data_IF_046596969287
#
_entry.id   IF_046596969287
#
_cell.length_a   1.000
_cell.length_b   1.000
_cell.length_c   1.000
_cell.angle_alpha   90.00
_cell.angle_beta   90.00
_cell.angle_gamma   90.00
#
_symmetry.space_group_name_H-M   'P 1'
#
loop_
_entity.id
_entity.type
_entity.pdbx_description
1 polymer ?
#
# COMPACT_ATOMS: atom_id res chain seq x y z
N UNK A 1 3.25 1.83 -18.30
CA UNK A 1 2.94 0.53 -17.86
C UNK A 1 2.61 0.22 -16.53
N UNK A 2 2.19 -0.94 -15.98
CA UNK A 2 1.28 -0.79 -14.99
C UNK A 2 2.10 -1.16 -13.63
N UNK A 3 2.04 -0.18 -12.84
CA UNK A 3 3.12 0.09 -11.28
C UNK A 3 2.15 -0.93 -10.14
N UNK A 4 2.78 -1.64 -9.49
CA UNK A 4 2.70 -2.50 -8.24
C UNK A 4 3.43 -1.75 -6.82
N UNK A 5 2.53 -1.38 -5.91
CA UNK A 5 3.28 -0.93 -5.34
C UNK A 5 2.33 -0.68 -3.71
N UNK A 6 2.95 -0.80 -2.78
CA UNK A 6 2.82 -0.91 -1.10
C UNK A 6 3.13 0.37 -0.37
N UNK A 7 2.09 0.68 0.33
CA UNK A 7 3.11 1.44 1.74
C UNK A 7 3.04 0.60 2.92
N UNK A 8 4.29 0.44 3.40
CA UNK A 8 4.60 -0.17 4.25
C UNK A 8 5.97 -0.12 4.85
N UNK A 9 5.78 -0.65 6.09
CA UNK A 9 6.57 -0.69 7.40
C UNK A 9 6.35 -1.93 8.33
N UNK A 10 7.55 -2.13 8.69
CA UNK A 10 7.16 -3.10 10.43
C UNK A 10 6.80 -2.45 11.50
N UNK A 11 6.40 -1.56 11.61
CA UNK A 11 5.66 -0.98 12.87
C UNK A 11 4.32 -0.54 12.40
N UNK A 12 3.54 -1.01 13.20
CA UNK A 12 2.07 -0.30 13.14
C UNK A 12 1.46 0.60 13.79
N UNK A 13 0.77 1.28 13.16
CA UNK A 13 -0.10 2.70 13.55
C UNK A 13 0.45 3.94 12.39
N UNK A 14 1.49 3.53 11.60
CA UNK A 14 2.26 4.68 10.84
C UNK A 14 1.49 4.99 9.58
N UNK A 15 0.08 4.86 9.56
CA UNK A 15 -0.57 4.94 8.12
C UNK A 15 -0.80 4.32 7.22
N UNK A 16 0.45 3.32 7.05
CA UNK A 16 -0.14 1.83 5.60
C UNK A 16 -1.06 2.11 4.83
N UNK A 17 -2.41 1.26 5.53
CA UNK A 17 -3.74 1.49 5.12
C UNK A 17 -4.28 2.42 4.92
N UNK A 18 -4.36 3.50 5.15
CA UNK A 18 -4.66 4.83 5.19
C UNK A 18 -3.94 5.46 4.01
N UNK A 19 -2.87 5.36 3.87
CA UNK A 19 -2.30 5.38 2.32
C UNK A 19 -2.28 4.84 1.45
N UNK A 20 -2.28 3.71 1.34
CA UNK A 20 -2.62 2.71 0.23
C UNK A 20 -4.02 2.93 -0.13
N UNK A 21 -5.00 3.43 0.86
CA UNK A 21 -6.29 3.57 -0.01
C UNK A 21 -6.76 4.74 -0.12
N UNK A 22 -6.09 5.96 0.15
CA UNK A 22 -6.69 7.43 -0.10
C UNK A 22 -5.57 7.57 -1.23
N UNK A 23 -4.17 7.27 -1.33
CA UNK A 23 -3.17 6.91 -2.64
C UNK A 23 -4.86 6.42 -4.00
N UNK A 24 -4.57 5.44 -3.74
CA UNK A 24 -5.63 4.27 -4.97
C UNK A 24 -6.68 4.69 -5.31
N UNK A 25 -7.39 5.70 -4.21
CA UNK A 25 -8.78 6.61 -4.28
C UNK A 25 -8.10 8.31 -5.31
N UNK A 26 -6.94 8.63 -5.09
CA UNK A 26 -6.67 9.61 -5.88
C UNK A 26 -5.93 9.27 -6.89
N UNK A 27 -5.46 8.02 -7.23
CA UNK A 27 -5.39 7.96 -9.16
C UNK A 27 -6.74 7.64 -9.68
N UNK A 28 -7.73 6.78 -9.26
CA UNK A 28 -8.39 6.56 -9.58
C UNK A 28 -9.38 8.17 -9.85
N UNK A 29 -9.36 8.71 -8.77
CA UNK A 29 -9.93 10.18 -9.27
C UNK A 29 -9.38 11.14 -10.77
N UNK A 30 -8.14 10.82 -10.33
CA UNK A 30 -7.22 11.41 -11.81
C UNK A 30 -7.93 11.00 -12.69
N UNK A 31 -7.67 9.39 -12.92
CA UNK A 31 -8.21 8.74 -14.29
C UNK A 31 -9.44 8.92 -14.71
N UNK A 32 -10.34 8.92 -14.14
CA UNK A 32 -11.55 9.71 -14.41
C UNK A 32 -11.84 11.41 -15.02
N UNK A 33 -11.04 11.84 -13.71
CA UNK A 33 -10.86 13.53 -14.63
C UNK A 33 -10.00 13.75 -15.93
N UNK A 34 -8.91 12.61 -16.03
CA UNK A 34 -8.62 13.11 -17.30
C UNK A 34 -9.10 11.92 -18.79
N UNK A 35 -10.09 11.59 -18.46
CA UNK A 35 -10.76 10.82 -19.25
C UNK A 35 -10.13 9.61 -20.05
N UNK A 36 -9.00 8.93 -19.06
CA UNK A 36 -8.16 7.82 -19.61
C UNK A 36 -9.23 6.40 -18.69
N UNK A 37 -10.17 6.00 -20.21
CA UNK A 37 -11.56 5.44 -20.30
C UNK A 37 -10.80 3.89 -19.74
N UNK A 38 -9.73 3.61 -20.77
CA UNK A 38 -8.54 2.58 -20.62
C UNK A 38 -8.50 1.75 -19.34
N UNK A 39 -8.12 2.92 -18.32
CA UNK A 39 -7.40 2.28 -17.48
C UNK A 39 -8.03 2.58 -16.00
N UNK A 40 -7.72 2.09 -14.91
CA UNK A 40 -8.40 1.66 -13.60
C UNK A 40 -6.93 1.39 -12.56
N UNK A 41 -7.79 1.48 -11.61
CA UNK A 41 -6.88 1.18 -10.51
C UNK A 41 -7.21 -0.05 -9.78
N UNK A 42 -6.42 -0.90 -8.90
CA UNK A 42 -6.72 -2.28 -7.95
C UNK A 42 -6.12 -1.59 -7.28
N UNK A 43 -7.33 -1.66 -6.08
CA UNK A 43 -6.62 -1.70 -4.43
C UNK A 43 -6.99 -3.34 -3.98
N UNK A 44 -5.60 -3.87 -3.24
CA UNK A 44 -5.76 -5.18 -2.57
C UNK A 44 -5.38 -5.28 -1.27
N UNK A 45 -6.59 -6.07 -0.33
CA UNK A 45 -6.23 -5.85 1.22
C UNK A 45 -6.16 -7.46 1.31
N UNK A 46 -4.31 -6.96 2.10
CA UNK A 46 -3.88 -8.32 2.25
C UNK A 46 -3.24 -8.12 3.97
N UNK A 47 -3.84 -7.33 4.68
CA UNK A 47 -4.17 -7.76 6.22
C UNK A 47 -5.45 -8.21 6.46
N UNK A 48 -5.04 -9.01 7.56
CA UNK A 48 -6.08 -10.20 8.49
C UNK A 48 -6.52 -9.00 9.08
N UNK A 49 -6.23 -7.69 9.72
CA UNK A 49 -7.28 -7.08 10.46
C UNK A 49 -8.25 -6.80 9.45
N UNK A 50 -8.51 -6.81 8.35
CA UNK A 50 -9.07 -6.37 7.03
C UNK A 50 -9.79 -4.80 7.09
N UNK A 51 -8.90 -3.84 7.50
CA UNK A 51 -9.66 -2.45 8.06
C UNK A 51 -9.68 -1.59 6.45
N UNK A 52 -9.65 -1.62 5.16
CA UNK A 52 -10.38 -1.11 4.06
C UNK A 52 -11.03 -2.14 3.77
N UNK A 53 -11.11 -3.43 3.72
CA UNK A 53 -12.16 -4.01 3.54
C UNK A 53 -13.63 -4.28 4.03
N UNK A 54 -13.50 -3.93 5.77
CA UNK A 54 -14.60 -2.97 6.51
C UNK A 54 -15.31 -1.60 6.41
N UNK A 55 -14.05 -0.83 5.74
CA UNK A 55 -14.17 -0.04 5.50
C UNK A 55 -14.87 0.30 3.68
N UNK A 56 -14.49 -0.22 2.71
CA UNK A 56 -15.09 -0.56 1.83
C UNK A 56 -16.45 -1.04 1.75
N UNK A 57 -16.74 -2.58 2.46
CA UNK A 57 -17.39 -3.39 2.21
C UNK A 57 -18.49 -4.09 3.43
N UNK A 58 -18.16 -5.10 3.80
CA UNK A 58 -18.02 -5.64 5.47
C UNK A 58 -17.62 -6.72 5.39
N UNK A 59 -16.93 -6.80 6.96
CA UNK A 59 -15.72 -8.14 7.42
C UNK A 59 -16.65 -9.57 7.38
N UNK A 60 -17.48 -9.60 6.87
CA UNK A 60 -18.67 -10.67 5.91
C UNK A 60 -19.61 -10.42 4.85
N UNK A 61 -18.74 -10.18 4.04
CA UNK A 61 -18.87 -9.78 2.91
C UNK A 61 -19.57 -11.26 1.57
N UNK A 62 -18.63 -12.64 2.01
CA UNK A 62 -19.15 -13.29 1.70
C UNK A 62 -18.08 -13.53 0.23
N UNK A 63 -17.69 -12.54 -0.17
CA UNK A 63 -16.99 -13.05 -1.45
C UNK A 63 -15.43 -13.55 -1.27
N UNK A 64 -15.16 -13.69 -2.30
CA UNK A 64 -13.51 -14.35 -2.70
C UNK A 64 -12.46 -13.23 -2.52
N UNK A 65 -11.65 -14.19 -1.63
CA UNK A 65 -10.51 -13.02 -0.99
C UNK A 65 -9.21 -13.11 -1.70
N UNK A 66 -8.11 -12.65 -1.27
CA UNK A 66 -7.05 -12.57 -1.80
C UNK A 66 -6.37 -14.02 -1.28
N UNK A 67 -6.58 -14.62 -0.20
CA UNK A 67 -6.60 -16.02 -0.08
C UNK A 67 -6.87 -16.75 -1.15
N UNK A 68 -8.18 -16.91 -1.80
CA UNK A 68 -8.45 -17.64 -3.10
C UNK A 68 -7.94 -17.10 -4.51
N UNK A 69 -7.69 -16.00 -4.41
CA UNK A 69 -6.76 -15.71 -5.90
C UNK A 69 -5.28 -16.25 -5.46
N UNK A 70 -4.26 -15.98 -4.52
CA UNK A 70 -3.43 -17.37 -4.39
C UNK A 70 -3.39 -18.75 -3.91
N UNK A 71 -4.51 -19.25 -3.44
CA UNK A 71 -4.32 -20.50 -2.50
C UNK A 71 -5.57 -21.65 -2.76
N UNK A 72 -6.48 -21.52 -3.65
CA UNK A 72 -7.74 -21.40 -4.02
C UNK A 72 -7.19 -23.59 -4.92
N UNK A 73 -7.87 -24.41 -4.49
CA UNK A 73 -7.47 -25.60 -5.13
C UNK A 73 -6.08 -26.23 -5.46
N UNK A 74 -5.58 -26.30 -4.24
CA UNK A 74 -4.45 -26.83 -3.92
C UNK A 74 -2.85 -25.93 -4.51
N UNK A 75 -3.20 -24.74 -4.14
CA UNK A 75 -2.47 -23.99 -4.60
C UNK A 75 -2.33 -23.03 -5.77
N UNK A 76 -3.60 -23.46 -6.63
CA UNK A 76 -3.39 -22.91 -8.15
C UNK A 76 -3.89 -21.44 -8.69
N UNK A 77 -5.00 -20.86 -7.29
CA UNK A 77 -5.39 -19.46 -6.90
C UNK A 77 -6.92 -19.49 -8.15
N UNK A 78 -7.10 -18.47 -7.72
CA UNK A 78 -8.82 -18.30 -8.78
C UNK A 78 -7.77 -17.17 -9.95
N UNK A 79 -8.50 -17.36 -10.72
CA UNK A 79 -9.08 -16.18 -11.73
C UNK A 79 -8.95 -14.92 -11.40
N UNK A 80 -8.44 -13.33 -11.60
CA UNK A 80 -8.16 -12.30 -11.49
C UNK A 80 -10.05 -12.48 -11.64
N UNK A 81 -10.99 -12.46 -12.38
CA UNK A 81 -12.19 -11.93 -12.99
C UNK A 81 -13.38 -12.80 -11.62
N UNK A 82 -12.75 -13.40 -10.94
CA UNK A 82 -13.64 -14.45 -10.14
C UNK A 82 -13.38 -13.72 -8.45
N UNK A 83 -12.05 -12.60 -8.54
CA UNK A 83 -12.01 -12.44 -7.00
C UNK A 83 -12.06 -11.01 -6.82
N UNK A 84 -12.12 -10.66 -8.44
CA UNK A 84 -11.97 -8.78 -8.15
C UNK A 84 -13.48 -7.84 -8.20
N UNK A 85 -13.94 -7.34 -7.09
CA UNK A 85 -15.29 -6.51 -7.25
C UNK A 85 -14.49 -5.47 -7.79
N UNK A 86 -15.82 -4.91 -8.68
CA UNK A 86 -15.80 -4.07 -9.54
C UNK A 86 -16.38 -2.84 -8.92
N UNK A 87 -15.77 -1.52 -9.13
CA UNK A 87 -16.42 -0.37 -8.85
C UNK A 87 -17.13 -0.45 -7.67
N UNK A 88 -16.91 -0.83 -6.49
CA UNK A 88 -17.68 -1.17 -5.03
C UNK A 88 -17.74 0.07 -4.34
N UNK A 89 -17.08 1.28 -4.78
CA UNK A 89 -17.42 2.81 -4.09
C UNK A 89 -17.83 3.50 -5.58
N UNK A 90 -18.74 3.72 -5.21
CA UNK A 90 -19.68 4.38 -6.55
C UNK A 90 -19.42 6.17 -7.29
N UNK A 91 -18.75 6.67 -6.36
CA UNK A 91 -17.91 7.42 -6.81
C UNK A 91 -16.12 7.44 -7.56
N UNK A 92 -16.12 6.64 -7.15
CA UNK A 92 -14.86 6.28 -7.76
C UNK A 92 -14.67 4.72 -8.78
N UNK A 93 -15.44 5.22 -10.10
CA UNK A 93 -15.65 3.86 -11.06
C UNK A 93 -14.60 3.11 -11.46
N UNK A 94 -13.40 3.41 -11.51
CA UNK A 94 -12.23 3.27 -11.69
C UNK A 94 -11.50 2.89 -10.27
N UNK A 95 -11.81 2.23 -9.42
CA UNK A 95 -11.31 1.89 -8.67
C UNK A 95 -11.82 0.22 -8.45
N UNK A 96 -11.16 -0.55 -8.82
CA UNK A 96 -11.58 -2.23 -8.37
C UNK A 96 -10.84 -2.80 -6.91
N UNK A 97 -11.36 -3.69 -6.81
CA UNK A 97 -10.84 -4.10 -5.21
C UNK A 97 -10.84 -5.62 -4.94
N UNK A 98 -9.72 -6.32 -4.17
CA UNK A 98 -9.73 -7.95 -3.90
C UNK A 98 -10.23 -7.36 -2.49
N UNK A 99 -10.65 -7.98 -1.65
CA UNK A 99 -10.75 -8.11 -0.02
C UNK A 99 -9.57 -8.94 0.30
N UNK A 100 -9.61 -8.65 1.43
CA UNK A 100 -9.12 -9.43 2.41
C UNK A 100 -10.23 -10.40 3.43
N UNK A 101 -9.71 -11.69 3.80
CA UNK A 101 -10.39 -12.33 4.55
C UNK A 101 -10.11 -13.08 5.54
N UNK A 102 -10.65 -13.45 6.58
CA UNK A 102 -10.33 -14.47 7.61
C UNK A 102 -9.08 -15.66 7.46
N UNK A 103 -9.44 -15.98 6.34
CA UNK A 103 -8.50 -16.90 5.40
C UNK A 103 -7.06 -16.89 5.20
N UNK A 104 -6.97 -15.49 4.78
CA UNK A 104 -5.88 -15.09 5.23
C UNK A 104 -4.79 -15.72 6.32
N UNK A 105 -5.07 -15.13 7.27
CA UNK A 105 -4.66 -16.28 8.61
C UNK A 105 -3.67 -17.85 8.16
N UNK A 106 -4.68 -18.50 7.93
CA UNK A 106 -4.19 -20.00 7.31
C UNK A 106 -3.66 -20.24 6.19
N UNK A 107 -3.11 -18.78 5.24
CA UNK A 107 -2.51 -19.20 4.06
C UNK A 107 -0.95 -20.07 4.11
N UNK A 108 -0.24 -19.70 5.01
CA UNK A 108 0.71 -19.90 5.66
C UNK A 108 0.55 -21.98 5.64
N UNK A 109 -0.48 -22.20 6.26
CA UNK A 109 -0.91 -23.78 6.17
C UNK A 109 -0.93 -24.17 4.99
N UNK A 110 -2.08 -23.47 4.11
CA UNK A 110 -2.60 -23.96 2.83
C UNK A 110 -1.22 -24.34 1.73
N UNK A 111 -0.80 -23.42 1.89
CA UNK A 111 1.02 -23.41 1.31
C UNK A 111 2.56 -24.03 1.66
N UNK A 112 1.94 -25.11 2.76
CA UNK A 112 3.39 -25.64 3.62
C UNK A 112 3.82 -25.99 2.51
N UNK A 113 3.64 -26.74 1.90
CA UNK A 113 4.89 -27.70 1.23
C UNK A 113 4.21 -27.92 -0.83
N UNK A 114 3.91 -26.39 -0.66
CA UNK A 114 4.34 -25.41 -2.15
C UNK A 114 5.73 -24.66 -2.06
N UNK A 115 6.69 -25.66 -3.32
CA UNK A 115 7.88 -24.83 -3.60
C UNK A 115 7.54 -23.64 -4.41
N UNK A 116 8.52 -22.66 -3.53
CA UNK A 116 8.58 -21.28 -4.35
C UNK A 116 7.31 -20.27 -3.81
N UNK A 117 6.26 -21.21 -2.77
CA UNK A 117 5.20 -20.13 -2.07
C UNK A 117 5.70 -18.71 -1.73
N UNK A 118 6.72 -17.89 -1.53
CA UNK A 118 7.48 -16.77 -1.46
C UNK A 118 7.17 -15.92 -2.62
N UNK A 119 6.94 -16.68 -4.18
CA UNK A 119 6.82 -15.78 -5.21
C UNK A 119 5.01 -15.74 -6.18
N UNK A 120 4.39 -16.26 -5.11
CA UNK A 120 3.11 -17.05 -5.49
C UNK A 120 2.12 -15.57 -6.44
N UNK A 121 2.34 -14.44 -5.38
CA UNK A 121 1.90 -13.64 -5.60
C UNK A 121 2.13 -12.62 -7.10
N UNK A 122 3.37 -12.59 -7.08
CA UNK A 122 4.55 -12.23 -8.16
C UNK A 122 3.75 -13.29 -9.52
N UNK A 123 3.82 -14.68 -9.52
CA UNK A 123 3.54 -15.74 -10.55
C UNK A 123 1.62 -15.33 -10.82
N UNK A 124 1.33 -15.24 -9.81
CA UNK A 124 -0.46 -14.97 -10.06
C UNK A 124 -0.39 -13.55 -11.01
N UNK A 125 0.28 -12.21 -10.59
CA UNK A 125 0.12 -11.30 -11.58
C UNK A 125 1.24 -11.61 -12.90
N UNK A 126 1.92 -11.89 -12.72
CA UNK A 126 2.64 -12.81 -14.26
C UNK A 126 1.66 -13.57 -15.08
N UNK A 127 1.28 -14.47 -14.81
CA UNK A 127 0.38 -15.22 -15.56
C UNK A 127 -0.86 -14.60 -15.90
N UNK A 128 -1.19 -13.89 -15.36
CA UNK A 128 -2.56 -13.36 -15.81
C UNK A 128 -2.30 -11.40 -16.14
N UNK A 129 -0.80 -11.17 -16.84
CA UNK A 129 -0.23 -9.90 -16.92
C UNK A 129 -1.70 -9.58 -18.17
N UNK A 130 -2.22 -9.92 -18.74
CA UNK A 130 -3.11 -9.27 -20.08
C UNK A 130 -4.09 -8.86 -19.14
N UNK A 131 -4.81 -9.79 -18.63
CA UNK A 131 -5.99 -9.05 -17.68
C UNK A 131 -5.68 -8.33 -17.06
N UNK A 132 -4.49 -7.56 -16.15
CA UNK A 132 -3.63 -6.58 -15.73
C UNK A 132 -3.12 -5.34 -16.33
N UNK A 133 -3.15 -5.92 -17.38
CA UNK A 133 -2.86 -4.46 -18.48
C UNK A 133 -3.74 -3.55 -18.39
N UNK A 134 -5.39 -3.68 -18.04
CA UNK A 134 -6.08 -2.64 -17.88
C UNK A 134 -5.81 -1.89 -16.55
N UNK A 135 -5.17 -2.32 -15.27
CA UNK A 135 -4.86 -1.58 -14.69
C UNK A 135 -3.79 -0.43 -14.64
N UNK A 136 -3.15 1.01 -14.54
CA UNK A 136 -2.20 1.66 -14.50
C UNK A 136 -1.38 1.09 -13.06
N UNK A 137 -2.26 1.18 -11.99
CA UNK A 137 -1.68 0.73 -10.70
C UNK A 137 -2.00 -0.25 -9.96
N UNK A 138 -1.61 -1.06 -9.19
CA UNK A 138 -2.36 -1.85 -8.09
C UNK A 138 -1.68 -1.55 -6.85
N UNK A 139 -2.37 -1.18 -5.74
CA UNK A 139 -2.00 -0.98 -4.51
C UNK A 139 -2.33 -1.67 -4.15
N UNK A 140 -1.26 -2.45 -2.68
CA UNK A 140 -1.08 -3.80 -2.13
C UNK A 140 -1.61 -3.55 -0.61
N UNK A 141 -2.26 -3.47 0.40
CA UNK A 141 -2.08 -2.87 1.59
C UNK A 141 -1.29 -4.15 2.88
N UNK A 142 -0.51 -4.23 3.50
CA UNK A 142 -0.03 -5.55 4.36
C UNK A 142 -0.12 -5.24 5.84
N UNK A 143 -0.03 -6.20 6.75
CA UNK A 143 0.14 -5.64 8.27
C UNK A 143 1.35 -5.53 8.18
N UNK A 144 1.61 -5.13 9.43
CA UNK A 144 3.08 -5.16 9.73
C UNK A 144 3.94 -6.27 10.41
N UNK A 145 3.39 -7.55 10.21
CA UNK A 145 3.80 -8.72 10.78
C UNK A 145 4.46 -9.38 9.70
N UNK A 146 5.78 -9.92 10.02
CA UNK A 146 7.11 -10.64 9.45
C UNK A 146 5.86 -12.14 8.98
N UNK A 147 4.49 -12.20 8.10
CA UNK A 147 4.10 -13.31 7.97
C UNK A 147 4.54 -13.92 6.07
N UNK A 148 4.67 -14.89 5.87
CA UNK A 148 4.79 -15.36 4.25
C UNK A 148 3.81 -14.85 3.37
N UNK A 149 2.42 -14.23 3.69
CA UNK A 149 1.79 -13.29 2.83
C UNK A 149 2.42 -11.90 2.48
N UNK A 150 3.52 -11.36 3.13
CA UNK A 150 3.96 -10.11 3.69
C UNK A 150 5.24 -10.21 2.55
N UNK A 151 5.56 -11.28 2.63
CA UNK A 151 6.77 -11.49 1.64
C UNK A 151 6.28 -11.78 0.25
N UNK A 152 5.52 -12.76 -0.33
CA UNK A 152 4.75 -12.84 -0.93
C UNK A 152 4.21 -11.52 -1.74
N UNK A 153 3.52 -10.74 -1.12
CA UNK A 153 3.95 -9.04 -1.87
C UNK A 153 4.50 -8.60 -2.20
N UNK A 154 5.73 -8.46 -0.85
CA UNK A 154 7.20 -7.46 -0.92
C UNK A 154 8.02 -7.89 -2.00
N UNK A 155 7.59 -9.42 -2.85
CA UNK A 155 8.59 -9.36 -4.10
C UNK A 155 7.53 -9.37 -5.27
N UNK A 156 6.36 -9.31 -5.27
CA UNK A 156 5.93 -8.34 -6.31
C UNK A 156 5.66 -7.02 -6.57
N UNK A 157 6.31 -6.33 -5.69
CA UNK A 157 6.24 -4.87 -5.94
C UNK A 157 7.26 -4.28 -6.57
N UNK A 158 6.55 -3.38 -7.28
CA UNK A 158 7.51 -2.42 -8.44
C UNK A 158 8.01 -1.03 -7.41
N UNK A 159 7.52 -0.68 -6.24
CA UNK A 159 7.32 0.16 -5.78
C UNK A 159 7.14 -0.07 -4.38
N UNK A 160 8.00 0.25 -3.09
CA UNK A 160 8.17 -0.13 -1.64
C UNK A 160 7.89 1.09 -1.01
N UNK A 161 7.00 2.09 -0.20
CA UNK A 161 6.96 3.18 0.14
C UNK A 161 6.74 2.84 2.16
N UNK A 162 7.63 3.83 2.26
CA UNK A 162 7.92 3.54 3.92
C UNK A 162 7.40 4.84 4.69
N UNK A 163 6.11 4.79 5.82
CA UNK A 163 6.01 6.19 5.82
C UNK A 163 6.62 5.83 7.75
N UNK A 164 7.30 6.80 7.69
CA UNK A 164 8.10 6.94 9.00
C UNK A 164 7.30 8.07 10.17
N UNK A 165 6.33 7.28 11.35
CA UNK A 165 5.84 8.02 12.01
C UNK A 165 7.39 9.25 12.61
N UNK A 166 6.60 10.49 12.48
CA UNK A 166 7.11 11.86 12.78
C UNK A 166 7.48 11.55 14.59
N UNK A 167 8.40 11.58 15.06
CA UNK A 167 8.96 12.09 16.49
C UNK A 167 8.93 10.27 17.12
N UNK A 168 9.15 9.55 16.11
CA UNK A 168 9.06 8.02 16.76
C UNK A 168 10.15 7.18 16.63
N UNK A 169 11.51 7.16 17.16
CA UNK A 169 12.40 6.38 16.39
C UNK A 169 12.24 4.95 15.93
N UNK A 170 11.51 4.28 16.74
CA UNK A 170 11.00 2.98 16.68
C UNK A 170 10.40 3.30 14.94
N UNK A 171 9.98 4.09 14.30
CA UNK A 171 9.89 4.03 13.03
C UNK A 171 10.83 4.19 12.13
N UNK A 172 12.18 4.33 12.65
CA UNK A 172 13.48 4.41 11.71
C UNK A 172 13.92 3.34 11.46
N UNK A 173 13.97 2.36 13.07
CA UNK A 173 14.67 1.27 13.34
C UNK A 173 13.58 0.14 12.52
N UNK A 174 12.21 0.40 12.55
CA UNK A 174 11.42 -0.72 11.73
C UNK A 174 11.52 -0.45 10.30
N UNK A 175 11.73 0.52 10.17
CA UNK A 175 12.49 0.53 8.18
C UNK A 175 13.78 0.24 7.75
N UNK A 176 14.70 -0.04 8.61
CA UNK A 176 16.11 -0.33 8.91
C UNK A 176 15.81 -1.54 8.61
N UNK A 177 15.04 -2.42 9.65
CA UNK A 177 14.83 -3.94 10.25
C UNK A 177 13.97 -4.40 8.54
N UNK A 178 13.35 -3.72 8.13
CA UNK A 178 12.42 -4.12 6.82
C UNK A 178 13.64 -4.24 5.60
N UNK A 179 14.38 -3.00 5.70
CA UNK A 179 15.44 -3.05 4.21
C UNK A 179 15.88 -4.10 4.47
N UNK A 180 16.71 -4.33 5.67
CA UNK A 180 17.86 -5.72 5.73
C UNK A 180 17.00 -7.04 5.08
N UNK A 181 16.01 -7.13 6.31
CA UNK A 181 14.93 -8.11 5.55
C UNK A 181 14.96 -8.50 4.19
N UNK A 182 14.06 -7.22 3.24
CA UNK A 182 13.91 -6.91 2.07
C UNK A 182 14.77 -7.74 1.15
N UNK A 183 16.32 -7.15 1.23
CA UNK A 183 17.41 -7.20 0.64
C UNK A 183 18.21 -8.33 1.04
N UNK A 184 17.56 -9.21 2.09
CA UNK A 184 18.30 -10.61 2.90
C UNK A 184 17.38 -11.63 1.60
N UNK A 185 16.02 -10.93 1.55
CA UNK A 185 15.09 -12.38 1.07
C UNK A 185 15.02 -12.47 -0.44
N UNK A 186 15.48 -10.81 -1.14
CA UNK A 186 15.42 -11.05 -2.20
C UNK A 186 16.86 -11.82 -2.81
N UNK A 187 17.88 -11.65 -2.54
CA UNK A 187 19.29 -12.59 -2.46
C UNK A 187 19.34 -13.77 -2.09
N UNK A 188 18.53 -14.41 -0.94
CA UNK A 188 18.49 -16.07 -0.84
C UNK A 188 17.45 -16.36 -1.44
N UNK A 189 16.58 -15.89 -2.41
CA UNK A 189 15.77 -15.80 -3.26
C UNK A 189 15.98 -15.94 -5.10
N UNK A 190 16.78 -15.57 -4.78
CA UNK A 190 17.91 -15.26 -6.31
C UNK A 190 16.75 -14.21 -7.19
N UNK A 191 16.26 -12.90 -6.52
CA UNK A 191 15.22 -12.43 -7.50
C UNK A 191 15.62 -10.86 -7.71
N UNK A 192 16.57 -10.36 -8.82
CA UNK A 192 17.40 -9.58 -9.37
C UNK A 192 16.25 -8.31 -9.69
N UNK A 193 15.19 -8.25 -10.13
CA UNK A 193 13.92 -7.47 -10.35
C UNK A 193 13.92 -7.00 -8.50
N UNK A 194 14.11 -6.20 -8.52
CA UNK A 194 14.07 -5.39 -6.70
C UNK A 194 12.89 -3.92 -7.05
N UNK A 195 12.55 -4.07 -6.26
CA UNK A 195 11.08 -2.55 -6.12
C UNK A 195 12.09 -1.31 -5.66
N UNK A 196 11.71 -0.67 -6.50
CA UNK A 196 12.40 1.12 -6.55
C UNK A 196 11.46 1.30 -4.99
N UNK A 197 12.74 1.59 -3.75
CA UNK A 197 11.78 1.81 -2.38
C UNK A 197 12.01 3.41 -2.00
N UNK A 198 11.46 4.32 -1.40
CA UNK A 198 11.23 5.63 -1.06
C UNK A 198 10.47 5.49 0.55
N UNK A 199 10.57 6.78 1.27
CA UNK A 199 10.64 6.96 2.53
C UNK A 199 10.35 8.56 2.63
N UNK A 200 9.14 8.42 3.60
CA UNK A 200 8.62 9.91 3.84
C UNK A 200 8.05 9.63 5.53
N UNK A 201 7.75 11.27 5.80
CA UNK A 201 7.21 11.47 7.33
C UNK A 201 6.03 11.48 7.20
N UNK A 202 5.27 10.59 7.72
CA UNK A 202 3.73 10.50 7.85
C UNK A 202 3.77 11.24 9.28
N UNK A 203 2.78 11.64 9.65
CA UNK A 203 1.73 11.85 10.60
C UNK A 203 2.98 13.34 11.49
N UNK A 204 3.02 13.89 10.98
CA UNK A 204 3.65 15.03 11.17
C UNK A 204 2.93 16.32 11.83
N UNK A 205 4.14 16.63 13.20
CA UNK A 205 3.46 17.67 13.96
C UNK A 205 4.68 19.12 13.63
N UNK A 206 3.84 20.40 13.63
CA UNK A 206 4.67 21.39 13.10
C UNK A 206 5.21 21.86 14.08
N UNK A 207 4.59 21.46 15.50
CA UNK A 207 5.68 21.88 17.03
C UNK A 207 6.47 21.18 16.95
N UNK A 208 7.70 21.52 17.17
CA UNK A 208 8.75 21.12 17.48
C UNK A 208 9.37 21.02 18.96
N UNK A 209 9.97 20.00 19.16
CA UNK A 209 10.12 19.36 20.67
C UNK A 209 11.42 19.00 20.89
N UNK A 210 11.97 18.09 21.92
CA UNK A 210 12.95 17.57 22.21
C UNK A 210 13.40 16.21 21.71
N UNK A 211 12.25 15.97 21.46
CA UNK A 211 11.82 14.18 20.61
C UNK A 211 12.00 14.40 19.01
N UNK A 212 11.61 15.52 18.43
CA UNK A 212 11.80 15.83 16.84
C UNK A 212 13.23 16.34 16.62
N UNK A 213 14.03 16.66 17.99
CA UNK A 213 15.29 16.71 17.19
C UNK A 213 16.08 15.77 17.26
N UNK A 214 16.11 14.55 18.34
CA UNK A 214 16.16 13.11 18.57
C UNK A 214 15.97 12.40 16.93
N UNK A 215 14.65 12.70 16.67
CA UNK A 215 14.47 12.20 15.60
C UNK A 215 15.12 12.59 14.43
N UNK A 216 15.49 13.64 14.02
CA UNK A 216 16.27 14.20 13.16
C UNK A 216 17.56 13.48 12.92
N UNK A 217 18.40 13.96 14.51
CA UNK A 217 19.81 13.23 14.57
C UNK A 217 19.75 11.70 14.07
N UNK A 218 18.57 10.87 14.66
CA UNK A 218 18.84 9.40 14.53
C UNK A 218 18.46 9.04 13.23
N UNK A 219 17.37 10.00 12.45
CA UNK A 219 17.52 9.64 10.73
C UNK A 219 19.05 10.06 9.98
N UNK A 220 19.55 11.32 10.34
CA UNK A 220 20.84 11.14 9.68
C UNK A 220 21.87 10.81 10.11
N UNK A 221 21.88 9.67 11.15
CA UNK A 221 22.84 8.60 11.64
C UNK A 221 22.64 7.54 10.75
N UNK A 222 21.39 7.18 10.52
CA UNK A 222 20.77 5.69 9.57
C UNK A 222 20.50 6.67 7.80
N UNK A 223 21.68 6.45 7.11
CA UNK A 223 21.94 6.93 6.07
C UNK A 223 21.58 6.02 4.92
N UNK A 224 21.09 5.06 5.26
CA UNK A 224 20.35 3.61 4.38
C UNK A 224 19.01 4.60 3.95
N UNK A 225 17.92 4.97 5.38
CA UNK A 225 16.71 4.85 5.51
C UNK A 225 16.70 6.68 5.25
N UNK A 226 17.55 7.62 5.09
CA UNK A 226 18.06 8.83 5.06
C UNK A 226 18.23 8.94 3.34
N UNK A 227 18.59 8.14 2.49
CA UNK A 227 19.12 8.26 1.17
C UNK A 227 17.84 7.91 0.64
N UNK A 228 16.90 7.05 0.95
CA UNK A 228 15.35 6.85 0.68
C UNK A 228 14.14 8.04 0.66
N UNK A 229 14.20 8.94 1.58
CA UNK A 229 13.81 9.57 2.17
C UNK A 229 13.54 10.72 1.03
N UNK A 230 11.97 11.13 0.61
CA UNK A 230 11.41 12.55 -0.25
C UNK A 230 11.72 13.32 0.32
N UNK A 231 10.81 14.60 -0.20
CA UNK A 231 10.66 16.21 0.51
C UNK A 231 9.15 16.11 1.11
N UNK A 232 8.34 15.06 0.80
CA UNK A 232 7.03 15.88 0.85
C UNK A 232 6.89 14.81 2.29
N UNK A 233 5.99 15.81 3.10
CA UNK A 233 5.46 15.24 4.49
C UNK A 233 3.90 15.26 4.72
N UNK A 234 3.27 14.20 4.98
CA UNK A 234 1.90 14.18 5.79
C UNK A 234 1.65 14.74 6.82
N UNK A 235 1.09 15.55 7.32
CA UNK A 235 0.61 16.08 8.43
C UNK A 235 0.00 14.85 9.66
N UNK A 236 -0.23 15.02 10.77
CA UNK A 236 -0.80 14.51 11.82
C UNK A 236 -2.53 15.42 12.15
N UNK A 237 -3.28 15.28 10.47
CA UNK A 237 -4.39 15.59 10.57
C UNK A 237 -5.89 14.60 10.34
N UNK A 238 -6.74 15.35 11.34
CA UNK A 238 -7.96 15.23 11.42
C UNK A 238 -9.03 14.46 9.75
N UNK A 239 -8.59 15.84 8.70
CA UNK A 239 -8.87 15.00 7.15
C UNK A 239 -8.47 13.95 6.64
N UNK A 240 -6.99 13.30 6.94
CA UNK A 240 -6.73 11.93 6.23
C UNK A 240 -7.73 11.33 6.55
N UNK A 241 -7.80 11.12 8.43
CA UNK A 241 -8.87 10.39 9.19
C UNK A 241 -10.12 10.28 8.62
N UNK A 242 -11.07 11.51 8.22
CA UNK A 242 -12.19 12.12 7.48
C UNK A 242 -12.28 11.13 6.24
N UNK A 243 -11.51 11.66 5.39
CA UNK A 243 -11.22 10.84 4.26
C UNK A 243 -11.34 9.82 4.22
N UNK A 244 -10.74 9.07 4.99
CA UNK A 244 -10.32 7.13 5.23
C UNK A 244 -12.19 6.94 4.97
N UNK A 245 -12.84 7.42 6.22
CA UNK A 245 -13.82 6.89 6.86
C UNK A 245 -14.86 7.57 5.88
N UNK A 246 -14.75 8.97 5.30
CA UNK A 246 -15.88 8.98 4.51
C UNK A 246 -16.22 8.54 2.77
N UNK A 247 -15.07 7.51 2.66
CA UNK A 247 -14.26 7.23 1.52
C UNK A 247 -14.45 7.94 -0.26
N UNK A 248 -13.56 9.35 0.55
CA UNK A 248 -13.40 9.84 -0.69
C UNK A 248 -11.99 10.99 -0.36
N UNK A 249 -11.26 11.36 -1.62
CA UNK A 249 -10.31 11.88 -1.91
C UNK A 249 -10.08 12.99 -0.69
N UNK A 250 -8.94 12.93 -0.29
CA UNK A 250 -8.62 14.38 0.67
C UNK A 250 -8.76 15.39 -0.02
N UNK A 251 -8.39 15.83 -1.28
CA UNK A 251 -9.28 17.17 -2.31
C UNK A 251 -10.19 17.33 -1.94
N UNK A 252 -11.34 16.27 -2.20
CA UNK A 252 -13.15 16.66 -2.44
C UNK A 252 -13.61 16.61 -0.85
N UNK A 253 -12.99 15.79 -0.13
CA UNK A 253 -13.45 15.78 1.55
C UNK A 253 -13.11 17.75 2.21
N UNK A 254 -11.55 18.07 1.79
CA UNK A 254 -11.32 19.45 1.98
C UNK A 254 -12.30 20.24 1.57
N UNK A 255 -12.54 20.37 0.34
CA UNK A 255 -13.26 21.13 -0.34
C UNK A 255 -15.07 21.60 0.05
N UNK A 256 -15.71 19.86 0.25
CA UNK A 256 -16.80 19.50 0.84
C UNK A 256 -16.91 20.28 2.31
N UNK A 257 -15.95 19.95 3.04
CA UNK A 257 -16.11 20.20 4.46
C UNK A 257 -15.26 21.98 4.81
N UNK A 258 -15.27 22.80 3.68
CA UNK A 258 -14.68 23.47 4.18
C UNK A 258 -13.25 23.53 4.62
N UNK A 259 -12.77 22.98 5.21
CA UNK A 259 -11.45 22.87 6.14
C UNK A 259 -10.19 23.36 5.56
N UNK A 260 -9.46 23.60 6.32
CA UNK A 260 -7.97 23.97 5.70
C UNK A 260 -7.34 23.48 4.89
N UNK A 261 -6.85 24.11 3.91
CA UNK A 261 -6.31 23.57 2.80
C UNK A 261 -4.60 22.52 2.74
N UNK A 262 -4.31 23.06 3.67
CA UNK A 262 -3.17 22.47 3.85
C UNK A 262 -2.49 20.88 3.40
N UNK A 263 -3.49 19.95 4.41
CA UNK A 263 -3.34 18.38 4.22
C UNK A 263 -3.60 18.33 2.33
N UNK A 264 -4.52 19.08 1.95
CA UNK A 264 -4.44 19.06 0.47
C UNK A 264 -3.52 19.10 -0.24
N UNK A 265 -2.77 20.17 0.00
CA UNK A 265 -1.31 20.85 -0.92
C UNK A 265 -0.62 19.83 -0.47
N UNK A 266 -0.42 19.30 1.04
CA UNK A 266 1.21 18.60 0.85
C UNK A 266 0.62 16.98 0.30
N UNK A 267 -0.42 16.57 0.00
CA UNK A 267 -1.27 15.17 -0.41
C UNK A 267 -1.07 15.38 -2.01
N UNK A 268 -1.30 16.64 -2.74
CA UNK A 268 -0.43 16.56 -4.39
C UNK A 268 0.42 16.54 -4.36
N UNK A 269 1.55 17.50 -3.32
CA UNK A 269 2.46 17.54 -3.72
C UNK A 269 3.77 16.63 -3.49
N UNK A 270 2.93 15.75 -2.48
CA UNK A 270 3.51 14.27 -2.09
C UNK A 270 3.22 13.46 -3.23
N UNK A 271 2.09 13.07 -4.01
CA UNK A 271 1.56 12.34 -5.28
C UNK A 271 2.43 13.02 -6.20
N UNK A 272 2.82 14.48 -6.49
CA UNK A 272 3.78 14.74 -7.91
C UNK A 272 4.76 14.13 -7.27
N UNK A 273 5.31 14.45 -6.33
CA UNK A 273 6.97 13.92 -6.05
C UNK A 273 6.90 12.57 -6.48
N UNK A 274 6.37 11.40 -5.85
CA UNK A 274 6.17 10.32 -6.34
C UNK A 274 5.78 10.11 -7.76
N UNK A 275 5.09 10.44 -8.35
CA UNK A 275 4.71 10.43 -9.74
C UNK A 275 6.40 11.02 -10.60
N UNK A 276 7.00 12.06 -10.47
CA UNK A 276 8.44 12.18 -11.16
C UNK A 276 9.41 12.08 -10.56
N UNK A 277 9.20 10.86 -9.44
CA UNK A 277 10.21 9.63 -9.28
C UNK A 277 10.12 8.32 -10.26
N UNK A 278 8.89 8.24 -10.75
CA UNK A 278 8.41 7.09 -11.48
C UNK A 278 8.25 5.97 -10.35
N UNK A 279 7.24 6.82 -9.35
CA UNK A 279 7.14 5.45 -7.67
C UNK A 279 5.63 5.21 -8.37
N UNK A 280 4.85 6.49 -9.22
CA UNK A 280 3.61 6.28 -9.36
C UNK A 280 3.32 6.40 -10.73
#
# INVERSE_FOLDING_TARGET
MRKVLSFTNAKGGVGKSHMNYLVALEIADRLEKENLNDKRVLLIDGDEQMDITENILSKDHGLPTMAEALCWEGGKGLDPENVIVKSPIAEFPRLDFIPAGKQIAIIPELLADVMGKEKKMRVWLRKHKDFFEQYSHILIDISPTKTLINRMITFSLDSLIMPLQWETLRSIEASKKLLNQYHDDMDNLEIDERAKIVAFINLHKTQRTSVSKEFERALDEELEVKNMMINSVISDSAVVKQSFINKTTIAKYTDTARVNTKCKEQFNDFIQELTDMEVL
#
